data_IF_230241664096
#
_entry.id   IF_230241664096
#
_cell.length_a   1.000
_cell.length_b   1.000
_cell.length_c   1.000
_cell.angle_alpha   90.00
_cell.angle_beta   90.00
_cell.angle_gamma   90.00
#
_symmetry.space_group_name_H-M   'P 1'
#
loop_
_entity.id
_entity.type
_entity.pdbx_description
1 polymer ?
#
# COMPACT_ATOMS: atom_id res chain seq x y z
N UNK A 1 11.91 -24.43 16.44
CA UNK A 1 10.83 -23.91 15.86
C UNK A 1 9.78 -24.64 15.20
N UNK A 2 9.67 -25.96 15.15
CA UNK A 2 8.30 -26.48 14.77
C UNK A 2 7.77 -26.81 16.13
N UNK A 3 8.04 -27.02 17.06
CA UNK A 3 7.34 -27.31 18.27
C UNK A 3 6.96 -26.24 18.77
N UNK A 4 6.49 -24.99 19.05
CA UNK A 4 5.87 -24.03 19.23
C UNK A 4 4.23 -24.03 19.42
N UNK A 5 3.49 -24.15 20.56
CA UNK A 5 2.31 -24.11 20.04
C UNK A 5 1.48 -23.53 19.54
N UNK A 6 0.80 -23.74 18.60
CA UNK A 6 -0.02 -22.35 18.04
C UNK A 6 -1.36 -22.31 19.05
N UNK A 7 -1.66 -20.64 19.07
CA UNK A 7 -2.87 -20.91 20.04
C UNK A 7 -4.25 -21.01 19.08
N UNK A 8 -4.30 -20.82 18.04
CA UNK A 8 -5.06 -20.78 17.03
C UNK A 8 -4.88 -22.26 16.23
N UNK A 9 -4.48 -23.36 17.04
CA UNK A 9 -4.57 -24.58 16.41
C UNK A 9 -5.88 -25.23 16.62
N UNK A 10 -7.20 -24.68 17.21
CA UNK A 10 -8.07 -25.02 17.08
C UNK A 10 -9.45 -24.77 15.40
N UNK A 11 -8.60 -23.33 15.35
CA UNK A 11 -8.94 -23.15 13.91
C UNK A 11 -7.99 -23.68 12.74
N UNK A 12 -8.35 -24.84 12.58
CA UNK A 12 -7.54 -25.59 11.12
C UNK A 12 -7.06 -24.66 9.88
N UNK A 13 -8.04 -23.58 9.80
CA UNK A 13 -7.69 -22.37 8.32
C UNK A 13 -6.90 -22.01 9.11
N UNK A 14 -6.61 -21.55 9.75
CA UNK A 14 -5.40 -20.59 10.52
C UNK A 14 -3.87 -21.41 10.82
N UNK A 15 -4.20 -22.29 11.02
CA UNK A 15 -3.11 -23.10 11.50
C UNK A 15 -1.99 -23.41 10.93
N UNK A 16 -2.60 -23.81 9.54
CA UNK A 16 -1.93 -24.13 8.58
C UNK A 16 -1.25 -22.77 7.97
N UNK A 17 -1.44 -21.88 8.04
CA UNK A 17 -1.16 -20.31 7.32
C UNK A 17 -0.02 -19.38 7.33
N UNK A 18 -0.22 -19.34 8.95
CA UNK A 18 0.96 -18.91 9.75
C UNK A 18 0.67 -19.48 11.66
N UNK A 19 1.75 -19.08 12.38
CA UNK A 19 1.97 -19.47 13.74
C UNK A 19 1.71 -17.88 13.99
N UNK A 20 0.90 -17.00 15.03
CA UNK A 20 0.40 -16.12 15.86
C UNK A 20 1.50 -16.08 16.65
N UNK A 21 1.93 -16.63 17.97
CA UNK A 21 2.84 -17.04 18.60
C UNK A 21 4.23 -16.54 18.38
N UNK A 22 4.74 -17.07 17.63
CA UNK A 22 5.72 -16.84 16.81
C UNK A 22 6.02 -15.41 16.18
N UNK A 23 5.06 -15.06 15.78
CA UNK A 23 4.97 -13.41 15.47
C UNK A 23 5.10 -12.54 16.72
N UNK A 24 3.68 -12.95 17.66
CA UNK A 24 4.21 -12.11 18.94
C UNK A 24 5.20 -12.51 19.75
N UNK A 25 5.74 -13.41 20.09
CA UNK A 25 6.87 -13.38 21.10
C UNK A 25 8.32 -12.67 20.37
N UNK A 26 8.22 -13.07 19.18
CA UNK A 26 9.27 -12.11 18.49
C UNK A 26 9.19 -10.62 18.22
N UNK A 27 7.92 -10.48 17.81
CA UNK A 27 7.69 -8.50 17.41
C UNK A 27 8.10 -8.41 18.67
N UNK A 28 7.18 -8.14 20.26
CA UNK A 28 7.17 -8.06 21.14
C UNK A 28 8.22 -7.86 22.22
N UNK A 29 9.23 -9.02 22.10
CA UNK A 29 10.88 -8.91 22.42
C UNK A 29 11.30 -7.98 21.40
N UNK A 30 11.72 -8.51 20.30
CA UNK A 30 12.99 -7.53 20.01
C UNK A 30 12.43 -5.78 19.72
N UNK A 31 11.01 -5.54 19.48
CA UNK A 31 10.50 -4.37 19.48
C UNK A 31 10.82 -3.33 20.99
N UNK A 32 10.68 -4.65 22.28
CA UNK A 32 10.50 -3.98 23.67
C UNK A 32 12.25 -3.79 23.65
N UNK A 33 13.08 -4.38 23.44
CA UNK A 33 14.53 -4.24 23.29
C UNK A 33 15.39 -3.19 22.72
N UNK A 34 14.21 -2.81 21.52
CA UNK A 34 14.46 -1.70 20.32
C UNK A 34 13.96 -0.59 20.75
N UNK A 35 13.06 -0.50 22.31
CA UNK A 35 12.31 0.92 22.58
C UNK A 35 13.22 2.00 22.72
N UNK A 36 14.57 2.33 22.85
CA UNK A 36 14.85 3.47 23.22
C UNK A 36 14.96 4.68 22.39
N UNK A 37 14.62 4.22 20.86
CA UNK A 37 14.09 5.87 20.12
C UNK A 37 14.09 5.23 18.81
N UNK A 38 14.08 5.78 18.08
CA UNK A 38 12.99 4.97 16.62
C UNK A 38 14.40 4.14 16.13
N UNK A 39 15.60 5.41 16.19
CA UNK A 39 17.00 4.34 15.15
C UNK A 39 17.18 2.76 15.78
N UNK A 40 16.85 3.05 16.73
CA UNK A 40 16.77 1.61 17.38
C UNK A 40 16.42 0.09 17.05
N UNK A 41 14.88 0.69 17.25
CA UNK A 41 14.00 0.09 16.51
C UNK A 41 14.29 -0.19 15.01
N UNK A 42 14.54 0.82 14.26
CA UNK A 42 14.84 1.11 12.84
C UNK A 42 15.80 -0.03 12.75
N UNK A 43 17.29 -0.02 13.13
CA UNK A 43 18.27 -0.97 13.23
C UNK A 43 17.89 -2.39 13.85
N UNK A 44 17.35 -2.43 14.56
CA UNK A 44 16.55 -4.13 14.84
C UNK A 44 15.72 -4.85 13.73
N UNK A 45 14.82 -3.83 12.91
CA UNK A 45 13.75 -4.21 11.96
C UNK A 45 14.73 -4.57 10.89
N UNK A 46 15.73 -3.84 10.61
CA UNK A 46 16.64 -3.89 9.58
C UNK A 46 17.73 -5.19 9.87
N UNK A 47 18.45 -5.54 10.97
CA UNK A 47 19.11 -6.71 11.30
C UNK A 47 18.00 -8.01 11.22
N UNK A 48 16.84 -8.01 11.38
CA UNK A 48 16.17 -9.20 11.10
C UNK A 48 14.99 -9.43 10.55
N UNK A 49 15.33 -8.56 9.10
CA UNK A 49 14.52 -7.89 8.08
C UNK A 49 13.77 -9.31 7.19
N UNK A 50 14.90 -10.59 7.62
CA UNK A 50 14.49 -11.96 6.98
C UNK A 50 13.58 -12.49 8.06
N UNK A 51 13.72 -12.43 9.05
CA UNK A 51 12.99 -13.27 9.69
C UNK A 51 11.40 -12.64 10.04
N UNK A 52 11.63 -11.24 9.72
CA UNK A 52 10.34 -10.52 9.53
C UNK A 52 9.62 -11.40 8.38
N UNK A 53 10.08 -11.29 7.32
CA UNK A 53 10.15 -12.00 5.63
C UNK A 53 9.40 -13.07 6.12
N UNK A 54 9.47 -13.81 6.82
CA UNK A 54 9.61 -15.32 6.70
C UNK A 54 8.25 -15.67 7.93
N UNK A 55 7.81 -14.90 8.77
CA UNK A 55 6.93 -14.88 9.28
C UNK A 55 5.91 -14.37 9.43
N UNK A 56 5.73 -13.20 8.49
CA UNK A 56 4.53 -12.41 7.95
C UNK A 56 4.81 -12.59 6.38
N UNK A 57 4.79 -13.77 5.54
CA UNK A 57 4.56 -14.20 4.75
C UNK A 57 3.18 -14.16 4.44
N UNK A 58 1.88 -14.52 4.41
CA UNK A 58 0.48 -14.55 4.67
C UNK A 58 0.22 -13.02 4.62
N UNK A 59 -0.71 -12.34 4.27
CA UNK A 59 -1.55 -11.21 4.46
C UNK A 59 -2.34 -11.12 5.87
N UNK A 60 -2.90 -12.14 6.52
CA UNK A 60 -3.02 -12.38 7.88
C UNK A 60 -2.02 -12.41 8.61
N UNK A 61 -0.89 -12.72 8.44
CA UNK A 61 0.40 -12.84 9.20
C UNK A 61 0.74 -11.40 9.45
N UNK A 62 0.86 -10.93 8.06
CA UNK A 62 1.05 -9.59 8.59
C UNK A 62 -0.03 -8.63 9.21
N UNK A 63 -1.29 -8.69 8.94
CA UNK A 63 -2.07 -8.16 9.44
C UNK A 63 -1.92 -8.70 11.48
N UNK A 64 -1.50 -9.57 11.70
CA UNK A 64 -1.02 -10.33 13.14
C UNK A 64 -0.25 -9.76 13.87
N UNK A 65 0.98 -9.40 12.54
CA UNK A 65 2.44 -8.36 13.24
C UNK A 65 1.86 -6.97 13.05
N UNK A 66 0.91 -6.52 12.70
CA UNK A 66 0.26 -4.99 13.18
C UNK A 66 -0.69 -4.83 14.33
N UNK A 67 -1.19 -6.05 14.43
CA UNK A 67 -1.81 -6.35 15.97
C UNK A 67 -0.94 -6.54 17.06
N UNK A 68 0.16 -7.20 17.19
CA UNK A 68 1.42 -7.01 17.98
C UNK A 68 1.96 -5.83 17.99
N UNK A 69 2.44 -5.08 16.94
CA UNK A 69 2.40 -4.05 17.03
C UNK A 69 1.71 -3.03 17.62
N UNK A 70 0.90 -2.71 17.39
CA UNK A 70 -0.02 -1.58 18.10
C UNK A 70 -0.27 -1.99 19.81
N UNK A 71 -0.45 -3.36 20.31
CA UNK A 71 -0.76 -3.53 21.71
C UNK A 71 1.42 -3.00 21.85
N UNK A 72 2.36 -3.13 21.75
CA UNK A 72 3.30 -2.66 21.94
C UNK A 72 3.08 -1.46 22.35
N UNK A 73 2.67 -0.80 21.10
CA UNK A 73 3.18 1.04 20.85
C UNK A 73 1.54 2.19 21.46
N UNK A 74 0.08 1.02 21.19
CA UNK A 74 -1.19 1.94 21.04
C UNK A 74 -0.76 3.30 22.02
N UNK A 75 -0.06 3.12 22.94
CA UNK A 75 0.32 4.83 23.60
C UNK A 75 1.60 6.04 22.94
N UNK A 76 1.99 5.10 22.12
CA UNK A 76 2.89 5.94 21.12
C UNK A 76 2.64 6.09 19.59
N UNK A 77 1.44 6.69 19.65
CA UNK A 77 0.93 7.04 18.03
C UNK A 77 2.21 7.38 17.09
N UNK A 78 3.20 8.34 17.38
CA UNK A 78 4.36 8.62 16.54
C UNK A 78 5.29 7.37 16.45
N UNK A 79 5.43 6.29 17.01
CA UNK A 79 6.16 5.11 17.00
C UNK A 79 5.41 4.15 16.00
N UNK A 80 4.04 4.07 16.41
CA UNK A 80 3.62 3.75 15.27
C UNK A 80 3.27 3.96 13.72
N UNK A 81 3.20 5.46 13.51
CA UNK A 81 3.03 5.71 12.40
C UNK A 81 4.66 5.64 11.99
N UNK A 82 5.80 5.92 12.72
CA UNK A 82 7.54 5.93 11.84
C UNK A 82 7.17 3.79 11.37
N UNK A 83 7.13 3.23 12.24
CA UNK A 83 7.15 2.10 12.28
C UNK A 83 6.74 0.95 10.85
N UNK A 84 5.02 1.65 10.95
CA UNK A 84 4.41 0.91 9.80
C UNK A 84 5.07 1.41 8.72
N UNK A 85 5.57 3.20 8.91
CA UNK A 85 6.53 3.59 7.40
C UNK A 85 7.71 2.91 7.13
N UNK A 86 8.63 2.22 8.55
CA UNK A 86 9.60 1.67 8.05
C UNK A 86 9.35 0.11 7.37
N UNK A 87 8.27 -0.45 8.07
CA UNK A 87 7.62 -1.90 7.57
C UNK A 87 7.52 -1.90 6.23
N UNK A 88 6.59 -0.86 5.76
CA UNK A 88 5.90 -0.61 3.97
C UNK A 88 7.25 -0.53 3.48
N UNK A 89 8.16 0.27 4.23
CA UNK A 89 9.88 0.81 2.76
C UNK A 89 10.29 -0.75 2.98
N UNK A 90 10.40 -1.39 4.13
CA UNK A 90 11.57 -2.45 3.40
C UNK A 90 10.19 -3.86 2.89
N UNK A 91 8.88 -3.80 2.47
CA UNK A 91 8.11 -4.79 2.44
C UNK A 91 7.67 -5.79 3.09
N UNK A 92 8.01 -5.53 4.50
CA UNK A 92 7.60 -6.28 5.42
C UNK A 92 6.13 -6.27 5.42
N UNK A 93 5.43 -5.57 5.53
CA UNK A 93 4.00 -4.95 5.17
C UNK A 93 3.75 -4.42 3.73
N UNK A 94 2.33 -5.19 3.34
CA UNK A 94 2.08 -4.55 2.11
C UNK A 94 0.87 -3.87 2.31
N UNK A 95 0.62 -2.95 1.52
CA UNK A 95 -0.68 -1.65 1.63
C UNK A 95 -1.81 -2.23 1.77
N UNK A 96 -2.37 -3.22 1.38
CA UNK A 96 -3.82 -3.98 1.51
C UNK A 96 -3.50 -4.43 2.95
N UNK A 97 -2.41 -5.04 3.31
CA UNK A 97 -2.87 -5.28 4.88
C UNK A 97 -2.52 -4.09 5.84
N UNK A 98 -2.03 -3.24 6.10
CA UNK A 98 -2.22 -2.46 6.29
C UNK A 98 -3.52 -1.13 6.68
N UNK A 99 -4.28 -1.20 5.09
CA UNK A 99 -5.80 -0.58 4.55
C UNK A 99 -6.67 -1.50 5.90
N UNK A 100 -6.56 -3.16 5.44
CA UNK A 100 -7.40 -4.08 6.32
C UNK A 100 -7.46 -3.52 8.05
N UNK A 101 -6.29 -3.22 8.01
CA UNK A 101 -5.94 -3.45 9.81
C UNK A 101 -6.40 -2.07 10.02
N UNK A 102 -6.55 -1.07 9.79
CA UNK A 102 -6.92 0.30 9.86
C UNK A 102 -8.86 0.75 10.00
N UNK A 103 -9.09 -0.42 9.34
CA UNK A 103 -10.82 -0.85 9.67
C UNK A 103 -11.13 -2.19 10.34
N UNK A 104 -10.31 -2.52 11.14
CA UNK A 104 -10.00 -3.85 11.74
C UNK A 104 -11.18 -3.61 13.23
N UNK A 105 -11.76 -4.85 13.39
CA UNK A 105 -12.40 -4.22 14.56
C UNK A 105 -11.94 -4.07 16.43
N UNK A 106 -10.13 -3.99 15.84
CA UNK A 106 -9.36 -4.05 17.25
C UNK A 106 -9.48 -2.21 17.08
N UNK A 107 -9.02 -1.74 15.74
CA UNK A 107 -8.66 -0.46 15.76
C UNK A 107 -9.85 0.73 16.00
N UNK A 108 -10.95 0.26 16.15
CA UNK A 108 -12.56 1.31 16.93
C UNK A 108 -12.68 1.73 17.58
N UNK A 109 -11.36 1.67 18.41
CA UNK A 109 -11.30 2.64 19.81
C UNK A 109 -10.86 3.47 19.32
N UNK A 110 -9.48 3.77 18.39
CA UNK A 110 -8.49 4.57 17.85
C UNK A 110 -9.08 5.29 16.40
N UNK A 111 -10.13 4.78 15.93
CA UNK A 111 -11.22 5.16 14.89
C UNK A 111 -11.12 6.99 14.54
N UNK A 112 -11.42 7.35 15.66
CA UNK A 112 -11.48 8.69 15.41
C UNK A 112 -9.75 9.54 15.61
N UNK A 113 -8.98 8.93 16.35
CA UNK A 113 -7.60 9.53 16.00
C UNK A 113 -6.76 10.05 14.45
N UNK A 114 -5.96 10.73 15.01
CA UNK A 114 -5.60 11.54 13.37
C UNK A 114 -4.46 10.16 12.71
N UNK A 115 -3.95 9.81 13.86
CA UNK A 115 -2.25 9.31 13.35
C UNK A 115 -2.73 7.80 12.38
N UNK A 116 -4.44 7.58 12.25
CA UNK A 116 -4.78 6.20 11.73
C UNK A 116 -4.74 6.75 10.49
N UNK A 117 -5.68 8.09 10.16
CA UNK A 117 -5.18 8.52 8.90
C UNK A 117 -4.48 8.66 8.41
N UNK A 118 -3.46 9.50 9.33
CA UNK A 118 -1.84 9.74 8.73
C UNK A 118 -1.25 8.41 8.11
N UNK A 119 -1.64 7.43 8.72
CA UNK A 119 -1.21 6.27 8.40
C UNK A 119 -1.82 5.22 6.89
N UNK A 120 -3.19 5.95 6.63
CA UNK A 120 -3.57 5.60 5.69
C UNK A 120 -3.19 6.19 4.63
N UNK A 121 -3.14 7.47 4.93
CA UNK A 121 -2.67 8.37 3.79
C UNK A 121 -1.27 8.37 3.00
N UNK A 122 -0.49 8.02 4.48
CA UNK A 122 1.29 7.50 4.30
C UNK A 122 1.28 6.43 3.25
N UNK A 123 0.23 5.29 3.51
CA UNK A 123 0.26 4.27 3.19
C UNK A 123 -0.44 4.37 1.52
N UNK A 124 -1.33 4.92 1.13
CA UNK A 124 -1.44 5.24 -0.52
C UNK A 124 -0.23 6.10 -0.90
N UNK A 125 -0.12 7.03 -0.39
CA UNK A 125 0.82 7.94 -0.95
C UNK A 125 2.70 7.00 -1.09
N UNK A 126 2.82 6.06 -0.73
CA UNK A 126 3.67 4.94 -0.88
C UNK A 126 3.21 4.05 -2.20
N UNK A 127 2.19 3.74 -2.08
CA UNK A 127 1.81 2.90 -3.17
C UNK A 127 1.68 4.14 -4.39
N UNK A 128 1.33 4.87 -4.44
CA UNK A 128 1.51 5.72 -5.56
C UNK A 128 2.68 6.48 -6.27
N UNK A 129 3.73 6.71 -4.90
CA UNK A 129 5.12 7.02 -5.27
C UNK A 129 5.78 5.61 -6.16
N UNK A 130 5.19 4.28 -5.36
CA UNK A 130 6.04 2.95 -6.31
C UNK A 130 5.64 3.06 -7.58
N UNK A 131 3.98 3.01 -7.98
CA UNK A 131 3.81 3.09 -9.34
C UNK A 131 4.64 4.13 -10.04
N UNK A 132 4.23 5.76 -9.40
CA UNK A 132 4.94 6.41 -10.72
C UNK A 132 6.84 6.21 -10.95
N UNK A 133 7.34 5.62 -9.77
CA UNK A 133 8.57 5.54 -9.66
C UNK A 133 8.63 4.13 -11.54
N UNK A 134 7.76 3.53 -10.88
CA UNK A 134 8.43 2.22 -12.33
C UNK A 134 7.04 2.96 -13.65
N UNK A 135 6.44 3.46 -13.47
CA UNK A 135 6.18 4.23 -14.70
C UNK A 135 7.38 5.13 -15.10
N UNK A 136 8.07 6.08 -14.32
CA UNK A 136 9.31 6.56 -15.44
C UNK A 136 10.32 5.96 -15.07
N UNK A 137 10.74 4.76 -14.58
CA UNK A 137 11.54 3.64 -14.68
C UNK A 137 11.53 3.24 -15.79
N UNK A 138 10.52 2.55 -16.49
CA UNK A 138 9.62 2.19 -17.87
C UNK A 138 10.21 3.30 -18.78
N UNK A 139 9.50 4.48 -18.94
CA UNK A 139 9.79 5.42 -20.11
C UNK A 139 11.00 5.69 -20.17
N UNK A 140 12.06 5.75 -19.11
CA UNK A 140 13.55 6.22 -19.84
C UNK A 140 14.16 4.84 -20.16
N UNK A 141 13.24 3.51 -20.11
CA UNK A 141 14.49 2.28 -20.46
C UNK A 141 13.60 2.53 -21.75
N UNK A 142 11.84 2.34 -22.19
CA UNK A 142 11.57 2.88 -23.67
C UNK A 142 12.37 4.06 -24.70
N UNK A 143 13.18 4.89 -24.16
CA UNK A 143 13.53 5.74 -24.93
C UNK A 143 14.77 5.90 -25.42
N UNK A 144 15.53 5.07 -24.14
CA UNK A 144 17.11 4.08 -24.73
C UNK A 144 16.87 3.82 -25.40
N UNK A 145 16.09 2.69 -25.81
CA UNK A 145 15.33 1.25 -26.76
C UNK A 145 15.25 2.21 -28.24
N UNK A 146 14.50 3.19 -27.92
CA UNK A 146 14.05 3.61 -29.40
C UNK A 146 15.27 4.63 -29.91
N UNK A 147 15.84 5.01 -29.54
CA UNK A 147 17.31 6.12 -29.56
C UNK A 147 17.98 4.96 -30.40
N UNK A 148 18.00 4.36 -30.04
CA UNK A 148 19.23 3.06 -31.00
C UNK A 148 18.49 2.77 -32.37
N UNK A 149 17.30 2.23 -32.40
CA UNK A 149 16.62 1.89 -33.30
C UNK A 149 16.59 3.60 -34.73
N UNK A 150 16.92 4.12 -33.93
CA UNK A 150 16.74 5.48 -35.49
C UNK A 150 18.20 5.59 -35.79
N UNK A 151 19.50 5.27 -34.62
CA UNK A 151 20.70 5.58 -34.94
C UNK A 151 21.14 4.17 -35.99
N UNK A 152 20.40 3.45 -35.79
CA UNK A 152 21.09 2.41 -36.63
C UNK A 152 20.20 2.39 -38.12
N UNK A 153 19.40 3.37 -37.99
CA UNK A 153 18.61 3.89 -39.93
C UNK A 153 19.34 4.78 -40.71
N UNK A 154 20.50 5.28 -39.63
CA UNK A 154 20.95 6.76 -40.76
C UNK A 154 22.36 5.91 -41.10
N UNK A 155 22.99 4.42 -41.75
CA UNK A 155 23.62 3.91 -42.29
C UNK A 155 23.30 4.36 -44.02
N UNK A 156 23.70 5.62 -44.45
CA UNK A 156 23.74 5.45 -45.79
C UNK A 156 25.15 7.15 -46.18
N UNK A 157 25.88 5.86 -46.43
CA UNK A 157 27.42 6.38 -47.44
C UNK A 157 27.98 7.45 -47.06
N UNK A 158 29.21 7.39 -46.89
CA UNK A 158 30.73 7.99 -46.56
C UNK A 158 31.77 7.42 -46.59
N UNK A 159 32.26 6.80 -47.36
CA UNK A 159 33.70 6.61 -47.90
C UNK A 159 34.69 7.87 -47.19
N UNK A 160 35.38 7.93 -46.46
CA UNK A 160 36.91 8.35 -47.10
C UNK A 160 37.32 8.15 -45.45
N UNK A 161 38.95 7.56 -45.62
CA UNK A 161 40.11 6.96 -44.90
C UNK A 161 40.57 8.39 -43.56
N UNK A 162 40.53 8.24 -42.56
CA UNK A 162 42.60 8.41 -42.04
C UNK A 162 41.88 7.99 -40.45
N UNK A 163 43.54 6.83 -40.53
CA UNK A 163 44.10 6.53 -39.24
C UNK A 163 44.26 8.12 -37.27
N UNK A 164 43.73 7.73 -36.68
CA UNK A 164 44.09 8.67 -35.31
C UNK A 164 43.74 7.87 -34.26
N UNK A 165 44.42 6.90 -33.73
CA UNK A 165 44.30 6.69 -32.71
C UNK A 165 43.72 7.18 -31.01
N UNK A 166 43.20 6.64 -30.31
CA UNK A 166 42.94 7.06 -28.64
C UNK A 166 42.44 7.51 -28.07
N UNK A 167 41.36 6.78 -27.74
CA UNK A 167 41.08 6.29 -26.28
C UNK A 167 39.22 6.85 -25.68
N UNK A 168 38.61 6.37 -26.81
CA UNK A 168 37.17 6.22 -26.47
C UNK A 168 36.98 4.90 -25.38
N UNK A 169 37.41 4.61 -24.27
CA UNK A 169 36.99 4.27 -23.00
C UNK A 169 35.85 4.79 -22.18
N UNK A 170 34.62 4.25 -22.15
CA UNK A 170 33.73 3.92 -21.19
C UNK A 170 32.36 4.93 -21.07
N UNK A 171 31.70 4.02 -22.04
CA UNK A 171 30.08 3.80 -21.63
C UNK A 171 29.68 2.87 -22.22
N UNK A 172 30.29 1.57 -22.24
CA UNK A 172 29.39 0.52 -22.27
C UNK A 172 28.29 0.80 -21.49
N UNK A 173 26.83 1.27 -21.06
CA UNK A 173 25.81 1.40 -20.49
C UNK A 173 25.04 0.16 -20.56
N UNK A 174 24.92 -0.34 -19.56
CA UNK A 174 24.19 -1.64 -19.59
C UNK A 174 22.91 -1.86 -20.30
N UNK A 175 22.39 -1.78 -22.14
CA UNK A 175 21.67 -1.91 -22.76
C UNK A 175 20.00 -2.71 -21.87
N UNK A 176 19.16 -1.92 -21.92
CA UNK A 176 18.16 -2.64 -21.23
C UNK A 176 17.31 -3.26 -22.78
N UNK A 177 17.61 -5.01 -22.25
CA UNK A 177 17.69 -5.49 -23.53
C UNK A 177 16.23 -5.53 -23.83
N UNK A 178 15.27 -5.63 -24.88
CA UNK A 178 13.77 -5.95 -25.07
C UNK A 178 12.65 -6.87 -23.94
N UNK A 179 13.37 -8.02 -23.14
CA UNK A 179 13.32 -8.92 -22.76
C UNK A 179 13.21 -8.14 -20.90
N UNK A 180 14.36 -6.98 -20.71
CA UNK A 180 14.16 -6.48 -19.65
C UNK A 180 12.92 -5.05 -19.57
N UNK A 181 12.94 -4.48 -20.62
CA UNK A 181 11.52 -3.55 -21.12
C UNK A 181 10.53 -4.32 -20.76
N UNK A 182 10.24 -5.46 -21.10
CA UNK A 182 9.13 -6.42 -21.11
C UNK A 182 9.10 -6.93 -19.67
N UNK A 183 9.74 -7.05 -18.62
CA UNK A 183 9.83 -7.47 -17.06
C UNK A 183 9.28 -6.11 -16.33
N UNK A 184 9.79 -4.74 -16.99
CA UNK A 184 8.78 -3.79 -16.41
C UNK A 184 8.12 -3.12 -16.49
N UNK A 185 7.32 -3.81 -17.54
CA UNK A 185 6.00 -3.42 -17.82
C UNK A 185 5.22 -4.43 -16.85
N UNK A 186 5.58 -5.90 -16.75
CA UNK A 186 5.00 -6.85 -15.96
C UNK A 186 5.30 -6.02 -14.64
N UNK A 187 6.02 -5.64 -13.77
CA UNK A 187 6.28 -4.94 -12.49
C UNK A 187 5.66 -3.87 -12.79
N UNK A 188 5.16 -3.01 -13.52
CA UNK A 188 4.53 -1.82 -13.37
C UNK A 188 2.82 -2.39 -13.48
N UNK A 189 2.31 -3.05 -14.21
CA UNK A 189 0.56 -3.74 -14.33
C UNK A 189 0.82 -4.27 -13.13
N UNK A 190 1.61 -5.01 -12.25
CA UNK A 190 1.29 -5.75 -11.09
C UNK A 190 1.35 -4.38 -9.87
N UNK A 191 2.05 -3.29 -10.16
CA UNK A 191 1.65 -2.20 -8.81
C UNK A 191 0.82 -1.46 -9.41
N UNK A 192 0.61 -1.65 -10.39
CA UNK A 192 -0.96 -0.45 -10.72
C UNK A 192 -2.35 -1.48 -10.83
N UNK A 193 -2.32 -3.03 -10.59
CA UNK A 193 -3.31 -3.67 -10.04
C UNK A 193 -3.33 -3.48 -8.74
N UNK A 194 -1.65 -3.88 -7.83
CA UNK A 194 -1.99 -3.55 -6.06
C UNK A 194 -2.46 -2.06 -5.94
N UNK A 195 -2.48 -1.01 -6.48
CA UNK A 195 -2.78 0.10 -6.53
C UNK A 195 -4.63 0.40 -6.60
N UNK A 196 -4.59 0.08 -7.52
CA UNK A 196 -6.19 0.18 -7.72
C UNK A 196 -6.79 -1.30 -6.52
N UNK A 197 -6.37 -2.05 -6.26
CA UNK A 197 -6.50 -2.85 -5.31
C UNK A 197 -6.74 -2.10 -4.06
N UNK A 198 -5.96 -1.46 -3.80
CA UNK A 198 -5.82 -0.64 -2.42
C UNK A 198 -7.19 0.33 -2.60
N UNK A 199 -6.87 1.48 -3.55
CA UNK A 199 -8.50 1.86 -3.26
C UNK A 199 -9.47 1.00 -3.02
N UNK A 200 -10.08 0.10 -3.99
CA UNK A 200 -11.17 -0.85 -3.52
C UNK A 200 -11.14 -1.37 -2.51
N UNK A 201 -9.75 -1.78 -2.04
CA UNK A 201 -10.08 -2.38 -0.17
C UNK A 201 -10.75 -0.92 0.48
N UNK A 202 -9.96 -0.02 0.40
CA UNK A 202 -9.91 1.41 1.17
C UNK A 202 -11.79 1.54 1.34
N UNK A 203 -12.26 2.01 0.04
CA UNK A 203 -13.87 2.51 -0.51
C UNK A 203 -14.73 1.20 -0.18
N UNK A 204 -14.50 0.18 -0.25
CA UNK A 204 -15.40 -1.14 0.18
C UNK A 204 -15.21 -1.04 1.70
N UNK A 205 -14.12 -0.91 2.45
CA UNK A 205 -14.23 -0.94 4.07
C UNK A 205 -15.08 0.26 4.46
N UNK A 206 -15.09 1.76 4.11
CA UNK A 206 -15.99 2.47 4.06
C UNK A 206 -17.12 2.42 4.03
N UNK A 207 -17.17 1.96 2.40
CA UNK A 207 -18.96 2.00 2.33
C UNK A 207 -19.46 0.92 3.50
N UNK A 208 -18.95 -0.20 3.81
CA UNK A 208 -19.64 -1.37 4.57
C UNK A 208 -19.52 -0.71 6.22
N UNK A 209 -18.26 -0.19 6.58
CA UNK A 209 -18.88 0.92 7.84
C UNK A 209 -20.16 1.41 7.88
N UNK A 210 -20.18 2.55 7.16
CA UNK A 210 -20.78 3.39 6.82
C UNK A 210 -22.57 3.19 6.81
N UNK A 211 -22.43 1.83 5.87
CA UNK A 211 -23.68 1.57 5.67
C UNK A 211 -24.39 0.90 6.63
N UNK A 212 -23.04 -0.15 7.45
CA UNK A 212 -23.61 -1.00 9.03
C UNK A 212 -23.92 0.36 9.60
N UNK A 213 -23.88 1.37 10.30
CA UNK A 213 -23.71 2.57 10.89
C UNK A 213 -25.36 3.42 10.59
N UNK A 214 -25.62 3.46 8.87
CA UNK A 214 -26.98 3.72 8.60
C UNK A 214 -28.25 2.67 9.32
N UNK A 215 -28.07 1.87 8.76
CA UNK A 215 -28.70 0.42 9.03
C UNK A 215 -28.97 0.94 10.28
N UNK A 216 -28.21 0.81 11.40
CA UNK A 216 -28.15 0.18 12.73
C UNK A 216 -28.79 1.76 13.01
N UNK A 217 -28.37 2.69 12.67
CA UNK A 217 -29.72 4.17 12.98
C UNK A 217 -30.99 3.89 12.77
N UNK A 218 -31.15 3.73 11.64
CA UNK A 218 -32.47 3.28 10.91
C UNK A 218 -33.46 1.96 11.92
N UNK A 219 -32.35 1.30 12.44
CA UNK A 219 -33.38 0.10 13.00
C UNK A 219 -33.90 0.23 14.71
N UNK A 220 -32.48 1.51 15.12
CA UNK A 220 -32.50 2.17 16.82
C UNK A 220 -33.04 3.34 16.68
N UNK A 221 -34.02 3.46 15.38
CA UNK A 221 -34.73 4.96 15.43
C UNK A 221 -34.09 6.20 16.10
N UNK A 222 -32.86 6.16 15.70
CA UNK A 222 -31.50 7.20 16.31
C UNK A 222 -31.64 7.78 15.05
N UNK A 223 -30.42 9.46 15.58
CA UNK A 223 -30.13 10.18 14.38
C UNK A 223 -29.17 9.75 13.64
N UNK A 224 -28.59 9.38 13.05
CA UNK A 224 -27.59 8.69 12.07
C UNK A 224 -26.59 9.98 12.20
N UNK A 225 -26.74 11.05 11.76
CA UNK A 225 -25.58 11.95 11.97
C UNK A 225 -24.92 12.21 12.90
N UNK A 226 -24.42 11.41 13.83
CA UNK A 226 -23.65 11.46 14.84
C UNK A 226 -22.41 11.93 14.69
N UNK A 227 -21.39 12.67 15.88
CA UNK A 227 -19.83 13.01 15.66
C UNK A 227 -18.77 11.92 14.73
N UNK A 228 -19.13 10.64 14.99
CA UNK A 228 -18.49 9.78 14.69
C UNK A 228 -18.81 9.17 12.73
N UNK A 229 -19.91 9.44 12.55
CA UNK A 229 -20.63 9.67 11.48
C UNK A 229 -20.55 10.72 9.83
N UNK A 230 -20.44 12.16 10.73
CA UNK A 230 -19.71 13.08 10.53
C UNK A 230 -17.94 12.80 10.52
N UNK A 231 -17.33 12.48 11.22
CA UNK A 231 -15.83 12.24 10.69
C UNK A 231 -15.33 11.28 10.10
N UNK A 232 -16.59 10.10 10.17
CA UNK A 232 -16.08 9.01 8.71
C UNK A 232 -16.43 9.54 7.66
N UNK A 233 -17.69 10.01 7.21
CA UNK A 233 -18.18 10.53 5.41
C UNK A 233 -16.37 11.41 5.34
N UNK A 234 -16.66 12.73 5.96
CA UNK A 234 -15.60 13.58 6.30
C UNK A 234 -14.00 12.94 5.95
N UNK A 235 -13.93 11.81 6.24
CA UNK A 235 -12.86 10.82 6.03
C UNK A 235 -12.44 10.70 4.80
N UNK A 236 -14.09 9.84 4.33
CA UNK A 236 -13.95 9.43 2.86
C UNK A 236 -14.13 10.45 1.78
N UNK A 237 -14.74 11.41 2.05
CA UNK A 237 -14.56 12.93 1.07
C UNK A 237 -13.37 12.87 0.71
N UNK A 238 -11.96 13.47 2.33
CA UNK A 238 -10.31 13.13 2.32
C UNK A 238 -9.69 12.21 1.38
N UNK A 239 -10.33 10.94 1.44
CA UNK A 239 -9.38 10.07 0.46
C UNK A 239 -9.64 10.74 -1.30
N UNK A 240 -11.15 10.88 -1.44
CA UNK A 240 -11.25 11.62 -2.78
C UNK A 240 -10.74 12.59 -3.33
N UNK A 241 -10.45 13.88 -1.99
CA UNK A 241 -10.03 14.88 -2.38
C UNK A 241 -8.12 14.89 -2.27
N UNK A 242 -7.58 13.99 -1.46
CA UNK A 242 -6.38 13.69 -1.20
C UNK A 242 -5.46 13.10 -2.08
N UNK A 243 -6.11 12.13 -3.20
CA UNK A 243 -5.52 11.15 -3.99
C UNK A 243 -6.30 11.44 -5.24
N UNK A 244 -6.98 12.71 -5.70
CA UNK A 244 -8.25 12.72 -7.07
C UNK A 244 -7.56 12.15 -8.04
N UNK A 245 -6.24 12.42 -8.36
CA UNK A 245 -5.39 12.25 -9.41
C UNK A 245 -5.48 10.77 -9.94
N UNK A 246 -5.33 9.93 -8.69
CA UNK A 246 -5.15 8.10 -8.64
C UNK A 246 -6.70 7.76 -8.17
N UNK A 247 -7.60 8.29 -7.75
CA UNK A 247 -8.78 7.67 -7.72
C UNK A 247 -9.27 8.17 -8.77
N UNK A 248 -9.40 8.97 -9.56
CA UNK A 248 -9.52 8.94 -10.73
C UNK A 248 -9.49 8.17 -12.14
N UNK A 249 -8.46 7.62 -12.07
CA UNK A 249 -8.19 6.71 -13.14
C UNK A 249 -9.15 5.31 -13.00
N UNK A 250 -9.42 5.03 -12.07
CA UNK A 250 -10.48 4.09 -11.41
C UNK A 250 -11.95 4.27 -11.38
N UNK A 251 -12.46 5.66 -11.92
CA UNK A 251 -13.44 6.00 -11.18
C UNK A 251 -14.53 5.21 -12.06
N UNK A 252 -14.90 4.55 -12.84
CA UNK A 252 -15.07 3.64 -14.02
C UNK A 252 -15.52 2.28 -13.44
N UNK A 253 -14.47 2.00 -12.22
CA UNK A 253 -14.15 0.73 -11.93
C UNK A 253 -15.01 0.90 -10.52
N UNK A 254 -15.22 1.67 -10.33
CA UNK A 254 -15.41 2.11 -8.81
C UNK A 254 -17.01 2.65 -8.75
N UNK A 255 -17.22 3.27 -10.00
CA UNK A 255 -18.40 3.57 -10.02
C UNK A 255 -19.70 2.40 -10.80
N UNK A 256 -18.48 1.30 -11.15
CA UNK A 256 -19.71 0.12 -11.35
C UNK A 256 -19.46 -0.86 -10.17
N UNK A 257 -18.72 -1.03 -9.46
CA UNK A 257 -18.42 -1.92 -8.42
C UNK A 257 -18.89 -1.72 -7.14
N UNK A 258 -18.56 -0.50 -6.57
CA UNK A 258 -18.80 -0.19 -5.54
C UNK A 258 -19.57 0.97 -5.10
N UNK A 259 -20.03 2.14 -5.76
CA UNK A 259 -20.55 3.42 -6.18
C UNK A 259 -21.84 3.11 -7.18
N UNK A 260 -22.35 2.12 -6.83
CA UNK A 260 -23.70 1.38 -7.89
C UNK A 260 -24.96 2.41 -7.31
N UNK A 261 -26.09 2.44 -8.17
CA UNK A 261 -27.49 3.58 -7.84
C UNK A 261 -27.51 2.65 -6.47
N UNK A 262 -27.69 1.42 -5.77
CA UNK A 262 -28.29 0.54 -4.54
C UNK A 262 -27.49 0.92 -3.66
N UNK A 263 -26.55 1.56 -3.68
CA UNK A 263 -25.60 2.31 -2.21
C UNK A 263 -26.40 3.51 -1.67
N UNK A 264 -26.55 3.61 -0.19
CA UNK A 264 -27.06 4.63 0.26
C UNK A 264 -26.76 6.23 -0.35
N UNK A 265 -27.93 7.03 -0.63
CA UNK A 265 -27.70 7.96 -1.13
C UNK A 265 -26.72 8.86 -0.53
N UNK A 266 -26.72 8.80 0.80
CA UNK A 266 -25.48 10.02 1.35
C UNK A 266 -24.05 9.38 1.43
N UNK A 267 -23.18 8.11 1.19
CA UNK A 267 -22.44 7.77 0.87
C UNK A 267 -22.12 7.71 -0.81
N UNK A 268 -23.65 7.56 -1.52
CA UNK A 268 -22.87 7.98 -3.07
C UNK A 268 -23.07 9.05 -3.54
N UNK A 269 -23.56 10.52 -2.54
CA UNK A 269 -23.52 12.17 -3.10
C UNK A 269 -21.92 12.42 -2.61
N UNK A 270 -21.50 11.73 -2.04
CA UNK A 270 -19.70 12.04 -1.58
C UNK A 270 -18.85 11.26 -2.81
N UNK A 271 -19.50 10.33 -3.50
CA UNK A 271 -18.94 9.92 -4.72
C UNK A 271 -18.78 10.97 -6.12
N UNK A 272 -20.61 11.39 -5.88
CA UNK A 272 -21.27 11.98 -7.24
C UNK A 272 -20.33 13.58 -6.22
N UNK A 273 -20.14 14.12 -5.98
CA UNK A 273 -19.56 15.18 -5.74
C UNK A 273 -18.12 15.09 -6.16
N UNK A 274 -17.91 14.64 -5.73
CA UNK A 274 -16.07 13.95 -6.52
C UNK A 274 -15.94 13.92 -8.06
N UNK A 275 -16.81 13.33 -8.40
CA UNK A 275 -16.73 13.17 -9.94
C UNK A 275 -17.48 14.57 -10.41
N UNK A 276 -18.49 15.37 -9.85
CA UNK A 276 -18.99 16.60 -10.55
C UNK A 276 -17.85 17.74 -10.02
N UNK A 277 -16.24 17.57 -9.55
CA UNK A 277 -15.28 18.66 -9.85
C UNK A 277 -14.45 18.49 -11.09
N UNK A 278 -15.83 17.77 -11.84
CA UNK A 278 -14.33 18.03 -13.40
C UNK A 278 -15.66 18.40 -14.61
N UNK A 279 -16.79 18.21 -14.10
CA UNK A 279 -18.00 18.46 -14.70
C UNK A 279 -18.59 19.90 -15.26
#
# INVERSE_FOLDING_TARGET
LRELPNPQEDDEALADRFNPLKIDVFVQTLLNLASKSFSHSFAAISKFHKVFKVLAEAEEAQIYLLRSLFELWRDHQQMMCVLIDKMLKTQILECSAVANWIFSKEMTGEFTKLYLWEILHLTIRKMSAHVNRLNRELAEARERVGAAGANSSSGDDSDDSTEGGGGRNARGSDKPTEAQVESMEEKLEAAQADQKNLFLIIFQRFIMILSEHLVRSDTDDQDFNTPWYRWTIGRLQQVFLGHHEQVQKYSGTLETLLFTQDLDAHILDVFQQFVSLRS
#
